data_IF_295418696345
#
_entry.id   IF_295418696345
#
_cell.length_a   1.000
_cell.length_b   1.000
_cell.length_c   1.000
_cell.angle_alpha   90.00
_cell.angle_beta   90.00
_cell.angle_gamma   90.00
#
_symmetry.space_group_name_H-M   'P 1'
#
loop_
_entity.id
_entity.type
_entity.pdbx_description
1 polymer ?
#
# COMPACT_ATOMS: atom_id res chain seq x y z
N UNK A 1 -18.96 -8.44 52.82
CA UNK A 1 -19.48 -8.32 51.50
C UNK A 1 -18.54 -7.60 50.42
N UNK A 2 -17.55 -7.70 50.17
CA UNK A 2 -16.27 -6.53 49.52
C UNK A 2 -16.19 -7.30 48.09
N UNK A 3 -16.00 -8.71 47.81
CA UNK A 3 -15.58 -8.88 46.14
C UNK A 3 -16.40 -8.33 45.51
N UNK A 4 -17.85 -8.88 45.57
CA UNK A 4 -18.67 -8.58 44.53
C UNK A 4 -19.36 -6.78 44.44
N UNK A 5 -19.25 -6.11 45.02
CA UNK A 5 -19.01 -4.90 45.19
C UNK A 5 -18.36 -4.26 44.21
N UNK A 6 -17.03 -4.86 44.43
CA UNK A 6 -15.79 -4.55 43.90
C UNK A 6 -15.87 -4.67 42.09
N UNK A 7 -16.30 -5.69 42.05
CA UNK A 7 -16.16 -6.37 40.53
C UNK A 7 -17.15 -5.52 39.96
N UNK A 8 -18.76 -5.42 40.41
CA UNK A 8 -19.52 -4.63 40.05
C UNK A 8 -19.31 -3.14 39.88
N UNK A 9 -18.41 -2.64 40.62
CA UNK A 9 -18.40 -1.31 40.06
C UNK A 9 -17.40 -1.27 39.25
N UNK A 10 -16.70 -2.11 39.05
CA UNK A 10 -15.27 -2.10 37.73
C UNK A 10 -16.31 -2.23 36.59
N UNK A 11 -16.93 -3.08 36.63
CA UNK A 11 -17.95 -3.33 35.53
C UNK A 11 -18.86 -2.49 34.58
N UNK A 12 -19.32 -1.96 35.86
CA UNK A 12 -20.02 -0.55 35.75
C UNK A 12 -18.86 0.64 34.92
N UNK A 13 -17.61 1.14 35.35
CA UNK A 13 -16.88 1.70 34.51
C UNK A 13 -16.77 1.38 33.20
N UNK A 14 -16.16 0.45 32.87
CA UNK A 14 -16.01 -0.46 31.90
C UNK A 14 -17.13 -0.36 30.63
N UNK A 15 -18.06 0.10 31.17
CA UNK A 15 -19.39 -0.13 30.31
C UNK A 15 -19.69 1.42 29.73
N UNK A 16 -19.65 2.28 31.13
CA UNK A 16 -19.50 3.51 30.90
C UNK A 16 -18.06 4.17 30.44
N UNK A 17 -17.36 3.83 29.84
CA UNK A 17 -16.41 3.72 28.78
C UNK A 17 -16.98 3.72 27.72
N UNK A 18 -16.92 4.66 26.79
CA UNK A 18 -17.02 4.30 25.52
C UNK A 18 -16.09 3.50 24.72
N UNK A 19 -16.73 1.94 24.41
CA UNK A 19 -16.42 1.18 23.59
C UNK A 19 -15.91 1.86 22.08
N UNK A 20 -16.34 2.72 22.13
CA UNK A 20 -15.50 3.73 20.94
C UNK A 20 -14.01 3.74 21.42
N UNK A 21 -13.03 2.99 21.36
CA UNK A 21 -11.64 3.34 21.42
C UNK A 21 -11.49 3.39 19.87
N UNK A 22 -10.90 4.56 19.31
CA UNK A 22 -10.77 4.06 17.57
C UNK A 22 -10.01 3.27 17.35
N UNK A 23 -9.95 2.21 17.34
CA UNK A 23 -9.65 0.72 16.92
C UNK A 23 -10.13 1.03 14.79
N UNK A 24 -9.30 1.46 14.69
CA UNK A 24 -9.24 1.95 13.66
C UNK A 24 -10.52 2.64 12.85
N UNK A 25 -10.39 4.05 13.34
CA UNK A 25 -12.06 4.75 11.92
C UNK A 25 -11.96 3.91 11.24
N UNK A 26 -13.07 3.08 10.68
CA UNK A 26 -13.28 2.55 8.97
C UNK A 26 -13.64 3.33 8.57
N UNK A 27 -12.54 4.37 7.76
CA UNK A 27 -12.41 5.04 6.68
C UNK A 27 -12.99 3.93 5.38
N UNK A 28 -13.95 3.96 5.11
CA UNK A 28 -14.75 3.24 4.42
C UNK A 28 -14.70 3.94 3.46
N UNK A 29 -13.19 4.02 2.97
CA UNK A 29 -13.17 4.48 1.56
C UNK A 29 -13.62 2.79 1.02
N UNK A 30 -14.70 2.80 -0.09
CA UNK A 30 -15.24 2.14 -0.42
C UNK A 30 -14.41 1.63 -1.25
N UNK A 31 -13.83 0.05 -0.79
CA UNK A 31 -13.20 -0.96 -2.17
C UNK A 31 -13.27 -0.49 -3.41
N UNK A 32 -12.97 0.27 -3.99
CA UNK A 32 -12.76 0.25 -5.32
C UNK A 32 -13.27 -0.83 -6.00
N UNK A 33 -13.93 -1.08 -6.88
CA UNK A 33 -14.00 -2.76 -7.55
C UNK A 33 -12.87 -2.33 -8.34
N UNK A 34 -11.62 -3.10 -8.17
CA UNK A 34 -9.98 -3.50 -9.16
C UNK A 34 -10.75 -3.86 -9.91
N UNK A 35 -11.46 -3.45 -11.03
CA UNK A 35 -11.21 -4.34 -12.09
C UNK A 35 -9.94 -5.10 -12.69
N UNK A 36 -9.83 -6.15 -12.23
CA UNK A 36 -8.48 -6.80 -12.82
C UNK A 36 -8.44 -6.29 -14.33
N UNK A 37 -8.25 -5.53 -14.98
CA UNK A 37 -7.37 -5.03 -15.83
C UNK A 37 -6.41 -6.25 -15.59
N UNK A 38 -6.62 -7.16 -16.66
CA UNK A 38 -5.39 -8.12 -16.96
C UNK A 38 -4.75 -7.44 -17.89
N UNK A 39 -3.99 -6.47 -17.08
CA UNK A 39 -3.17 -5.80 -18.26
C UNK A 39 -1.80 -6.73 -18.35
N UNK A 40 -2.03 -7.13 -19.60
CA UNK A 40 -0.75 -7.91 -20.22
C UNK A 40 0.53 -7.34 -19.29
N UNK A 41 1.89 -8.22 -19.59
CA UNK A 41 2.90 -7.27 -19.33
C UNK A 41 2.99 -5.78 -19.61
N UNK A 42 3.46 -4.78 -19.27
CA UNK A 42 4.11 -3.61 -19.27
C UNK A 42 5.34 -3.77 -20.04
N UNK A 43 5.23 -2.94 -21.06
CA UNK A 43 7.07 -2.77 -21.98
C UNK A 43 7.60 -1.39 -21.22
N UNK A 44 8.72 -1.24 -20.91
CA UNK A 44 9.46 0.09 -20.68
C UNK A 44 9.96 0.17 -22.13
N UNK A 45 9.57 2.14 -22.60
CA UNK A 45 9.78 2.32 -24.11
C UNK A 45 11.07 2.54 -24.20
N UNK A 46 11.58 2.62 -22.77
CA UNK A 46 12.95 3.42 -22.71
C UNK A 46 13.63 3.17 -21.33
N UNK A 47 15.10 3.64 -20.94
CA UNK A 47 15.62 3.17 -19.73
C UNK A 47 15.42 3.95 -18.79
N UNK A 48 14.59 3.16 -17.75
CA UNK A 48 13.73 4.13 -16.29
C UNK A 48 14.71 3.31 -15.40
N UNK A 49 14.97 4.37 -14.25
CA UNK A 49 15.34 4.09 -13.27
C UNK A 49 14.12 3.20 -12.08
N UNK A 50 14.66 2.25 -11.44
CA UNK A 50 13.71 0.89 -10.40
C UNK A 50 13.92 1.77 -9.27
N UNK A 51 13.05 2.13 -7.91
CA UNK A 51 13.42 2.46 -6.67
C UNK A 51 13.17 1.76 -5.91
N UNK A 52 13.42 2.21 -4.50
CA UNK A 52 12.74 1.52 -3.31
C UNK A 52 10.90 1.81 -3.07
N UNK A 53 10.90 3.39 -2.86
CA UNK A 53 9.86 3.61 -2.31
C UNK A 53 9.31 4.72 -4.15
N UNK A 54 7.86 4.94 -3.62
CA UNK A 54 7.60 6.31 -4.37
C UNK A 54 7.24 7.53 -4.46
N UNK A 55 8.88 7.85 -3.97
CA UNK A 55 9.62 9.08 -4.03
C UNK A 55 10.66 9.69 -4.87
N UNK A 56 10.72 10.97 -5.38
CA UNK A 56 11.89 11.54 -6.34
C UNK A 56 12.97 11.24 -5.61
N UNK A 57 13.41 11.41 -4.42
CA UNK A 57 14.75 11.23 -3.50
C UNK A 57 14.78 9.59 -3.20
N UNK A 58 14.15 8.78 -3.79
CA UNK A 58 13.75 7.29 -3.31
C UNK A 58 15.51 6.66 -3.93
N UNK A 59 16.50 5.65 -2.95
CA UNK A 59 17.17 5.24 -3.90
C UNK A 59 17.20 4.38 -4.82
N UNK A 60 17.70 4.52 -5.62
CA UNK A 60 17.87 3.89 -7.20
C UNK A 60 18.24 2.02 -6.93
N UNK A 61 17.26 0.98 -7.23
CA UNK A 61 17.85 -0.43 -6.78
C UNK A 61 18.20 -0.59 -8.14
N UNK A 62 17.91 0.25 -9.49
CA UNK A 62 18.63 -0.38 -10.30
C UNK A 62 18.27 0.65 -12.01
N UNK A 63 18.76 0.47 -13.16
CA UNK A 63 18.06 0.70 -14.41
C UNK A 63 17.63 -0.31 -14.89
N UNK A 64 16.70 -0.14 -15.58
CA UNK A 64 15.66 -1.24 -16.28
C UNK A 64 15.74 -0.96 -17.49
N UNK A 65 16.40 -1.92 -18.65
CA UNK A 65 16.30 -1.51 -20.15
C UNK A 65 14.98 -1.23 -20.67
N UNK A 66 14.83 -0.88 -21.70
CA UNK A 66 14.01 -0.85 -22.53
C UNK A 66 13.66 -1.91 -23.37
N UNK A 67 12.42 -2.19 -23.65
CA UNK A 67 11.76 -3.64 -23.91
C UNK A 67 11.57 -4.70 -22.87
N UNK A 68 12.54 -4.61 -21.60
CA UNK A 68 12.13 -5.24 -20.55
C UNK A 68 10.49 -5.47 -20.29
N UNK A 69 9.74 -6.43 -19.83
CA UNK A 69 8.63 -7.01 -19.38
C UNK A 69 8.88 -7.11 -18.51
N UNK A 70 7.15 -5.90 -17.82
CA UNK A 70 7.04 -5.47 -15.93
C UNK A 70 5.97 -6.15 -16.21
N UNK A 71 5.56 -6.77 -14.80
CA UNK A 71 3.92 -6.80 -14.28
C UNK A 71 3.76 -5.86 -13.25
N UNK A 72 2.71 -5.29 -14.11
CA UNK A 72 1.79 -3.70 -12.76
C UNK A 72 1.38 -4.81 -11.77
N UNK A 73 1.77 -4.26 -10.39
CA UNK A 73 1.50 -4.25 -9.23
C UNK A 73 0.32 -3.78 -8.66
N UNK A 74 0.39 -2.58 -8.37
CA UNK A 74 -0.05 -1.36 -8.02
C UNK A 74 0.40 0.07 -8.93
N UNK A 75 -0.57 0.91 -9.08
CA UNK A 75 -0.41 2.57 -9.43
C UNK A 75 -0.59 3.16 -7.66
N UNK A 76 0.13 3.88 -7.89
CA UNK A 76 -0.17 4.97 -6.78
C UNK A 76 0.22 6.24 -7.10
N UNK A 77 -0.47 7.27 -7.21
CA UNK A 77 -0.82 8.90 -6.56
C UNK A 77 0.04 9.53 -6.10
N UNK A 78 1.02 10.51 -5.91
CA UNK A 78 1.71 11.15 -4.76
C UNK A 78 0.63 11.99 -4.90
N UNK A 79 0.85 12.85 -3.62
CA UNK A 79 0.28 14.34 -3.64
C UNK A 79 0.95 15.14 -4.53
N UNK A 80 2.26 15.44 -4.63
CA UNK A 80 3.13 15.76 -5.53
C UNK A 80 2.29 15.54 -7.13
N UNK A 81 1.97 15.25 -7.51
CA UNK A 81 1.19 14.56 -8.30
C UNK A 81 2.17 14.10 -9.56
N UNK A 82 2.75 12.96 -8.78
CA UNK A 82 3.31 12.53 -9.43
C UNK A 82 2.65 10.70 -9.61
N UNK A 83 2.65 10.32 -10.71
CA UNK A 83 2.24 8.79 -10.83
C UNK A 83 3.38 8.14 -10.70
N UNK A 84 2.71 6.71 -10.13
CA UNK A 84 4.30 5.92 -9.23
C UNK A 84 3.51 4.31 -9.93
N UNK A 85 4.13 3.60 -10.72
CA UNK A 85 3.92 2.24 -10.87
C UNK A 85 4.71 1.54 -9.97
N UNK A 86 3.92 0.47 -8.81
CA UNK A 86 4.82 -0.74 -8.65
C UNK A 86 5.20 -1.66 -9.51
N UNK A 87 5.62 -1.71 -10.07
CA UNK A 87 6.26 -3.34 -11.06
C UNK A 87 7.19 -4.42 -10.46
N UNK A 88 6.99 -5.44 -11.01
CA UNK A 88 8.26 -6.80 -10.90
C UNK A 88 8.40 -6.99 -12.29
N UNK A 89 9.23 -7.47 -12.05
CA UNK A 89 10.57 -8.13 -13.64
C UNK A 89 10.02 -9.45 -14.10
N UNK A 90 9.39 -9.44 -15.10
CA UNK A 90 9.17 -10.88 -15.19
C UNK A 90 10.26 -11.58 -16.08
N UNK A 91 11.36 -11.26 -16.56
CA UNK A 91 12.60 -11.54 -17.51
C UNK A 91 13.86 -11.63 -16.43
N UNK A 92 14.29 -12.65 -16.48
CA UNK A 92 15.18 -12.31 -15.24
C UNK A 92 14.95 -12.62 -13.52
N UNK A 93 16.09 -11.74 -13.26
CA UNK A 93 16.18 -11.74 -11.96
C UNK A 93 14.65 -10.91 -11.78
N UNK A 94 13.80 -11.54 -10.53
CA UNK A 94 12.95 -10.95 -10.00
C UNK A 94 12.50 -9.77 -9.16
N UNK A 95 13.01 -8.80 -9.64
CA UNK A 95 12.82 -7.53 -8.96
C UNK A 95 11.89 -6.68 -8.86
N UNK A 96 11.79 -5.94 -7.68
CA UNK A 96 10.21 -5.72 -7.28
C UNK A 96 10.46 -3.65 -6.98
N UNK A 97 10.12 -2.94 -7.67
CA UNK A 97 10.46 -1.55 -6.87
C UNK A 97 9.63 -0.98 -7.62
N UNK A 98 9.56 0.73 -7.66
CA UNK A 98 8.76 1.65 -7.98
C UNK A 98 9.46 2.33 -9.01
N UNK A 99 8.63 2.73 -10.23
CA UNK A 99 8.75 3.56 -11.43
C UNK A 99 7.93 4.61 -11.66
N UNK A 100 8.17 5.86 -11.75
CA UNK A 100 7.77 6.97 -11.85
C UNK A 100 7.07 6.55 -13.65
N UNK A 101 6.10 7.38 -13.84
CA UNK A 101 5.15 7.50 -15.06
C UNK A 101 5.11 8.99 -15.42
#
# INVERSE_FOLDING_TARGET
MGPVLRWSWLLGVALMAPAALPAGGADRRQPQPRRRAASGPLHISSDQPLRLSPLAVAPRLGTLKAGSSLRLLRRWSAADGQDWLHVQTLSGDQRRGWLRV
#
